data_IF_030372031604
#
_entry.id   IF_030372031604
#
_cell.length_a   1.000
_cell.length_b   1.000
_cell.length_c   1.000
_cell.angle_alpha   90.00
_cell.angle_beta   90.00
_cell.angle_gamma   90.00
#
_symmetry.space_group_name_H-M   'P 1'
#
loop_
_entity.id
_entity.type
_entity.pdbx_description
1 polymer ?
#
# COMPACT_ATOMS: atom_id res chain seq x y z
N UNK A 1 1.92 26.99 -3.75
CA UNK A 1 3.34 26.02 -3.22
C UNK A 1 2.67 24.62 -3.58
N UNK A 2 2.39 23.80 -4.19
CA UNK A 2 1.58 22.50 -4.20
C UNK A 2 2.68 21.43 -4.64
N UNK A 3 3.90 21.89 -5.32
CA UNK A 3 4.78 20.75 -6.10
C UNK A 3 5.03 19.99 -4.53
N UNK A 4 5.67 20.18 -3.37
CA UNK A 4 6.77 19.63 -2.21
C UNK A 4 5.62 17.99 -2.28
N UNK A 5 4.57 17.81 -2.05
CA UNK A 5 3.72 16.67 -1.87
C UNK A 5 3.73 15.35 -2.46
N UNK A 6 3.63 16.36 -3.98
CA UNK A 6 3.59 15.40 -5.23
C UNK A 6 5.29 14.75 -5.18
N UNK A 7 6.08 15.71 -4.80
CA UNK A 7 7.74 15.22 -5.12
C UNK A 7 7.96 14.41 -3.92
N UNK A 8 7.32 14.94 -2.58
CA UNK A 8 7.56 13.53 -1.57
C UNK A 8 7.24 12.22 -2.07
N UNK A 9 6.07 11.80 -2.14
CA UNK A 9 5.18 10.30 -3.34
C UNK A 9 5.89 9.68 -4.30
N UNK A 10 6.95 10.92 -4.77
CA UNK A 10 7.24 10.38 -6.52
C UNK A 10 8.08 9.88 -6.08
N UNK A 11 9.13 10.00 -4.70
CA UNK A 11 10.50 10.01 -4.57
C UNK A 11 10.17 8.97 -3.50
N UNK A 12 9.57 8.50 -2.88
CA UNK A 12 9.44 7.18 -1.78
C UNK A 12 9.25 5.98 -3.30
N UNK A 13 7.81 6.59 -4.16
CA UNK A 13 7.81 5.56 -5.39
C UNK A 13 8.62 4.97 -6.04
N UNK A 14 9.85 6.26 -6.38
CA UNK A 14 10.91 6.30 -7.03
C UNK A 14 12.34 5.13 -6.28
N UNK A 15 12.03 5.49 -5.28
CA UNK A 15 13.20 4.85 -4.29
C UNK A 15 12.48 3.39 -4.12
N UNK A 16 11.34 2.75 -3.89
CA UNK A 16 11.31 1.42 -4.14
C UNK A 16 10.90 1.16 -5.91
N UNK A 17 11.41 1.55 -6.42
CA UNK A 17 11.66 0.91 -8.21
C UNK A 17 9.83 1.18 -8.41
N UNK A 18 9.23 1.82 -7.90
CA UNK A 18 7.58 1.96 -8.68
C UNK A 18 7.66 2.93 -9.64
N UNK A 19 8.32 3.71 -10.15
CA UNK A 19 8.05 4.69 -11.09
C UNK A 19 7.39 4.46 -12.48
N UNK A 20 5.94 5.24 -12.20
CA UNK A 20 4.97 4.98 -13.30
C UNK A 20 3.85 4.15 -13.10
N UNK A 21 3.79 3.40 -11.99
CA UNK A 21 3.00 2.98 -11.13
C UNK A 21 2.57 3.47 -9.87
N UNK A 22 1.75 4.88 -9.99
CA UNK A 22 2.03 5.37 -8.70
C UNK A 22 0.16 6.17 -8.88
N UNK A 23 -0.74 5.97 -8.13
CA UNK A 23 -2.13 6.22 -8.07
C UNK A 23 -2.68 7.52 -9.05
N UNK A 24 -3.41 7.82 -10.35
CA UNK A 24 -3.96 8.43 -10.57
C UNK A 24 -4.94 9.29 -9.61
N UNK A 25 -3.70 10.20 -8.34
CA UNK A 25 -4.24 10.99 -7.56
C UNK A 25 -4.38 12.26 -7.90
N UNK A 26 -5.39 12.79 -7.18
CA UNK A 26 -6.03 14.12 -7.41
C UNK A 26 -5.28 14.75 -6.16
N UNK A 27 -5.24 16.08 -5.95
CA UNK A 27 -4.44 17.16 -5.05
C UNK A 27 -4.02 16.44 -3.56
N UNK A 28 -5.55 16.49 -3.37
CA UNK A 28 -6.68 16.59 -1.84
C UNK A 28 -5.52 14.81 -1.33
N UNK A 29 -5.60 13.48 -2.65
CA UNK A 29 -5.41 12.59 -1.89
C UNK A 29 -3.33 12.43 -2.13
N UNK A 30 -2.47 13.05 -2.70
CA UNK A 30 -1.06 13.45 -3.00
C UNK A 30 -1.19 14.36 -1.39
N UNK A 31 -1.64 15.29 -1.00
CA UNK A 31 -1.39 16.20 -0.04
C UNK A 31 -1.49 15.19 1.42
N UNK A 32 -2.94 14.50 1.34
CA UNK A 32 -3.34 13.95 2.80
C UNK A 32 -1.91 12.24 2.90
N UNK A 33 -1.64 12.20 1.58
CA UNK A 33 -0.59 10.86 2.19
C UNK A 33 0.66 11.40 2.62
N UNK A 34 1.23 12.48 2.03
CA UNK A 34 2.46 13.15 2.61
C UNK A 34 1.91 13.46 4.06
N UNK A 35 0.93 14.02 4.19
CA UNK A 35 0.83 14.61 5.75
C UNK A 35 0.63 13.49 6.84
N UNK A 36 0.67 11.94 6.11
CA UNK A 36 0.42 10.74 6.62
C UNK A 36 1.71 10.53 6.50
N UNK A 37 2.46 10.26 5.60
CA UNK A 37 4.06 10.20 5.59
C UNK A 37 4.97 10.85 6.09
N UNK A 38 4.51 12.75 6.75
CA UNK A 38 5.22 12.87 7.44
C UNK A 38 5.36 12.56 9.10
N UNK A 39 4.22 12.27 8.89
CA UNK A 39 3.83 11.39 10.81
C UNK A 39 3.99 10.40 11.02
N UNK A 40 4.09 9.81 10.02
CA UNK A 40 4.76 8.30 10.63
C UNK A 40 5.69 7.71 10.08
N UNK A 41 6.54 8.74 9.06
CA UNK A 41 7.90 7.98 8.91
C UNK A 41 8.11 6.60 8.40
N UNK A 42 7.32 6.51 7.13
CA UNK A 42 7.16 4.82 7.08
C UNK A 42 8.81 4.53 7.00
N UNK A 43 8.98 2.99 6.98
CA UNK A 43 10.30 2.22 6.50
C UNK A 43 10.63 2.09 5.28
N UNK A 44 8.98 1.69 4.37
CA UNK A 44 8.86 1.29 3.22
C UNK A 44 7.50 1.04 2.88
N UNK A 45 7.21 1.42 1.40
CA UNK A 45 5.60 1.41 1.15
C UNK A 45 5.51 -0.12 0.20
N UNK A 46 4.07 -0.20 0.46
CA UNK A 46 4.09 -1.50 -1.27
C UNK A 46 3.03 -0.64 -2.15
N UNK A 47 2.21 -0.50 -2.92
CA UNK A 47 1.27 -0.20 -4.06
C UNK A 47 -0.15 -1.47 -3.53
N UNK A 48 -0.96 -0.70 -3.60
CA UNK A 48 -2.15 -1.90 -3.71
C UNK A 48 -2.95 -1.66 -4.89
N UNK A 49 -2.36 -2.39 -6.23
CA UNK A 49 -3.32 -2.54 -7.46
C UNK A 49 -4.67 -3.15 -7.78
N UNK A 50 -5.44 -2.33 -7.82
CA UNK A 50 -6.64 -3.01 -8.09
C UNK A 50 -7.16 -3.72 -8.80
N UNK A 51 -7.72 -4.81 -9.14
CA UNK A 51 -8.01 -4.89 -10.82
C UNK A 51 -9.47 -6.51 -10.58
N UNK A 52 -10.46 -6.51 -11.64
CA UNK A 52 -11.64 -7.35 -11.51
C UNK A 52 -11.01 -9.09 -11.88
N UNK A 53 -9.58 -9.24 -11.83
CA UNK A 53 -8.94 -10.56 -12.53
C UNK A 53 -7.60 -10.61 -11.98
N UNK A 54 -7.27 -11.26 -10.97
CA UNK A 54 -5.84 -11.04 -10.72
C UNK A 54 -5.22 -11.96 -11.58
N UNK A 55 -5.01 -12.53 -12.77
CA UNK A 55 -4.24 -13.63 -13.12
C UNK A 55 -3.84 -12.75 -14.58
N UNK A 56 -4.93 -12.06 -15.19
CA UNK A 56 -4.96 -11.28 -16.42
C UNK A 56 -3.86 -9.99 -15.69
N UNK A 57 -3.90 -9.53 -14.43
CA UNK A 57 -3.34 -8.34 -13.77
C UNK A 57 -1.81 -8.80 -13.42
N UNK A 58 -1.56 -10.24 -13.10
CA UNK A 58 -0.33 -10.27 -13.01
C UNK A 58 0.68 -10.48 -13.78
N UNK A 59 -0.25 -11.60 -15.15
CA UNK A 59 0.33 -11.31 -16.30
C UNK A 59 0.81 -9.73 -16.84
N UNK A 60 -0.12 -9.02 -16.95
CA UNK A 60 0.29 -7.58 -17.64
C UNK A 60 1.16 -6.86 -16.72
N UNK A 61 1.06 -7.13 -15.43
CA UNK A 61 2.17 -5.81 -14.52
C UNK A 61 3.18 -6.60 -14.11
N UNK A 62 3.54 -8.41 -14.32
CA UNK A 62 5.03 -8.89 -14.63
C UNK A 62 5.18 -8.68 -15.63
N UNK A 63 4.84 -8.74 -16.87
CA UNK A 63 5.59 -8.11 -18.38
C UNK A 63 6.08 -6.62 -17.83
N UNK A 64 4.97 -5.45 -17.17
CA UNK A 64 5.74 -4.39 -17.17
C UNK A 64 6.63 -4.10 -16.46
N UNK A 65 6.82 -5.06 -15.24
CA UNK A 65 7.76 -4.92 -13.99
C UNK A 65 9.16 -6.06 -14.35
N UNK A 66 8.97 -6.73 -15.09
CA UNK A 66 9.88 -7.88 -15.66
C UNK A 66 11.03 -7.43 -16.56
N UNK A 67 10.82 -5.73 -17.11
CA UNK A 67 11.32 -4.88 -17.67
C UNK A 67 12.84 -4.12 -16.69
N UNK A 68 11.93 -4.52 -15.39
CA UNK A 68 13.11 -3.92 -14.26
C UNK A 68 13.15 -5.14 -13.24
N UNK A 69 13.20 -6.60 -13.88
CA UNK A 69 14.17 -7.56 -13.04
C UNK A 69 13.12 -9.06 -12.73
N UNK A 70 13.34 -9.74 -12.47
CA UNK A 70 12.61 -10.67 -12.40
C UNK A 70 11.25 -10.91 -11.32
N UNK A 71 10.28 -10.58 -11.36
CA UNK A 71 9.17 -10.50 -10.75
C UNK A 71 9.04 -12.05 -9.94
N UNK A 72 8.39 -11.97 -8.53
CA UNK A 72 8.30 -13.33 -8.21
C UNK A 72 6.90 -13.09 -7.81
N UNK A 73 5.69 -13.69 -7.89
CA UNK A 73 4.61 -14.20 -7.35
C UNK A 73 4.47 -14.93 -6.45
N UNK A 74 3.45 -14.15 -5.24
CA UNK A 74 3.41 -15.64 -4.28
C UNK A 74 2.07 -14.95 -3.52
N UNK A 75 0.88 -16.29 -3.33
CA UNK A 75 -0.16 -15.90 -2.62
C UNK A 75 0.18 -15.43 -1.16
N UNK A 76 -1.06 -14.43 -0.74
CA UNK A 76 -0.62 -13.91 -0.02
C UNK A 76 -2.27 -13.93 1.41
N UNK A 77 -2.36 -13.81 2.28
CA UNK A 77 -3.03 -13.57 2.81
C UNK A 77 -4.26 -12.72 2.35
N UNK A 78 -5.53 -12.83 2.60
CA UNK A 78 -6.67 -11.48 2.25
C UNK A 78 -6.33 -10.45 2.79
N UNK A 79 -6.88 -8.76 2.35
CA UNK A 79 -6.82 -8.20 3.18
C UNK A 79 -8.21 -7.81 3.48
N UNK A 80 -8.59 -8.37 4.88
CA UNK A 80 -9.69 -8.04 5.83
C UNK A 80 -10.25 -6.55 5.57
N UNK A 81 -9.72 -5.41 5.71
CA UNK A 81 -9.53 -3.91 5.55
C UNK A 81 -10.03 -3.36 4.32
N UNK A 82 -9.89 -4.19 3.34
CA UNK A 82 -10.89 -3.52 1.97
C UNK A 82 -11.35 -4.60 1.55
N UNK A 83 -11.69 -5.83 2.21
CA UNK A 83 -12.32 -6.85 1.45
C UNK A 83 -11.98 -7.62 0.00
N UNK A 84 -10.47 -7.95 -0.02
CA UNK A 84 -9.80 -8.40 -1.07
C UNK A 84 -8.95 -9.35 -1.07
N UNK A 85 -9.01 -10.48 -2.51
CA UNK A 85 -8.05 -11.32 -2.51
C UNK A 85 -6.95 -10.65 -3.01
N UNK A 86 -5.51 -11.25 -2.14
CA UNK A 86 -4.26 -10.84 -2.81
C UNK A 86 -2.84 -11.74 -3.49
N UNK A 87 -2.53 -11.60 -4.07
CA UNK A 87 -1.08 -11.60 -4.47
C UNK A 87 -0.34 -10.39 -4.44
N UNK A 88 1.04 -10.87 -4.13
CA UNK A 88 2.54 -10.36 -4.04
C UNK A 88 3.28 -10.35 -5.20
N UNK A 89 3.74 -9.19 -6.08
CA UNK A 89 4.55 -9.21 -7.13
C UNK A 89 6.00 -8.25 -6.33
N UNK A 90 6.88 -8.57 -6.31
CA UNK A 90 7.82 -7.80 -5.92
C UNK A 90 9.05 -7.57 -7.45
N UNK A 91 9.43 -6.42 -6.86
CA UNK A 91 10.32 -5.94 -8.15
C UNK A 91 11.43 -6.14 -7.88
N UNK A 92 12.45 -6.37 -8.68
CA UNK A 92 13.77 -6.72 -8.94
C UNK A 92 15.08 -5.03 -8.34
N UNK A 93 14.04 -4.49 -7.51
CA UNK A 93 14.87 -3.15 -7.02
C UNK A 93 14.01 -3.18 -5.19
N UNK A 94 12.99 -4.55 -5.33
CA UNK A 94 12.50 -4.88 -3.86
C UNK A 94 11.24 -3.73 -3.40
N UNK A 95 10.22 -2.97 -4.47
CA UNK A 95 9.19 -2.96 -4.86
C UNK A 95 8.62 -3.79 -4.25
N UNK A 96 7.16 -3.54 -3.50
CA UNK A 96 6.08 -4.15 -3.21
C UNK A 96 4.78 -4.12 -4.34
N UNK A 97 4.22 -4.88 -5.15
CA UNK A 97 2.88 -4.46 -5.74
C UNK A 97 1.89 -5.47 -4.67
N UNK A 98 1.09 -4.99 -4.48
CA UNK A 98 0.04 -5.98 -4.32
C UNK A 98 -1.30 -6.29 -5.22
N UNK A 99 -1.65 -7.22 -5.96
CA UNK A 99 -2.55 -7.43 -7.17
C UNK A 99 -3.66 -7.40 -5.79
N UNK A 100 -5.35 -6.87 -5.65
CA UNK A 100 -5.95 -6.63 -4.61
C UNK A 100 -7.05 -6.80 -5.86
N UNK A 101 -7.76 -8.27 -5.44
CA UNK A 101 -9.04 -8.50 -6.30
C UNK A 101 -10.31 -8.62 -5.42
N UNK A 102 -11.11 -7.63 -5.63
CA UNK A 102 -12.48 -7.97 -4.54
C UNK A 102 -12.81 -9.09 -4.08
N UNK A 103 -12.93 -9.61 -3.06
CA UNK A 103 -13.63 -10.75 -2.81
C UNK A 103 -15.05 -10.43 -1.56
N UNK A 104 -15.07 -9.44 -1.94
CA UNK A 104 -16.39 -8.57 -1.01
C UNK A 104 -17.01 -7.02 -1.62
N UNK A 105 -18.10 -7.14 -1.33
CA UNK A 105 -18.68 -5.77 -1.60
C UNK A 105 -18.39 -5.00 -0.34
N UNK A 106 -17.42 -5.02 -0.31
CA UNK A 106 -16.48 -4.25 0.35
C UNK A 106 -15.80 -2.45 -0.25
N UNK A 107 -14.53 -2.18 0.66
CA UNK A 107 -13.84 -0.85 0.22
C UNK A 107 -13.23 -1.05 -1.41
N UNK A 108 -12.97 -2.25 -1.21
CA UNK A 108 -12.11 -2.41 -2.72
C UNK A 108 -12.99 -2.37 -4.04
N UNK A 109 -14.48 -3.23 -3.39
CA UNK A 109 -15.27 -3.24 -5.26
C UNK A 109 -15.87 -1.81 -5.08
N UNK A 110 -15.91 -1.11 -4.17
CA UNK A 110 -16.66 0.45 -4.16
C UNK A 110 -15.69 1.36 -5.18
N UNK A 111 -14.32 1.19 -4.35
CA UNK A 111 -13.19 2.02 -4.97
C UNK A 111 -13.20 1.52 -6.65
N UNK A 112 -13.31 0.25 -7.39
CA UNK A 112 -13.12 -0.15 -8.31
C UNK A 112 -13.98 0.31 -9.31
N UNK A 113 -15.27 0.24 -8.32
CA UNK A 113 -16.74 0.51 -9.58
C UNK A 113 -16.58 2.00 -9.47
N UNK A 114 -15.53 3.09 -9.14
CA UNK A 114 -16.08 4.40 -8.77
C UNK A 114 -14.67 4.87 -10.09
N UNK A 115 -13.33 4.26 -9.87
CA UNK A 115 -12.25 4.75 -10.52
C UNK A 115 -11.71 3.98 -11.60
N UNK A 116 -12.31 2.56 -11.72
CA UNK A 116 -11.68 1.34 -12.08
C UNK A 116 -10.65 0.66 -12.05
N UNK A 117 -9.81 -0.30 -12.50
CA UNK A 117 -8.68 -0.83 -11.92
C UNK A 117 -7.35 0.12 -11.97
N UNK A 118 -6.52 -0.13 -11.29
CA UNK A 118 -4.93 0.52 -10.92
C UNK A 118 -5.28 0.86 -9.31
N UNK A 119 -3.83 1.89 -8.92
CA UNK A 119 -3.47 2.20 -7.79
C UNK A 119 -4.60 2.58 -6.89
N UNK A 120 -5.51 1.87 -6.43
CA UNK A 120 -6.29 2.22 -5.07
C UNK A 120 -6.13 1.54 -3.45
N UNK A 121 -4.68 1.09 -3.08
CA UNK A 121 -4.14 1.49 -1.88
C UNK A 121 -2.58 1.50 -2.12
N UNK A 122 -2.45 2.23 -0.71
CA UNK A 122 -0.71 2.26 -0.58
C UNK A 122 -0.54 1.78 0.96
N UNK A 123 0.23 0.78 1.42
CA UNK A 123 0.69 -0.13 2.79
C UNK A 123 1.76 0.79 2.94
N UNK A 124 1.70 1.15 4.25
CA UNK A 124 2.95 1.88 4.63
C UNK A 124 3.75 1.51 5.90
N UNK A 125 4.63 0.54 5.92
CA UNK A 125 5.34 -0.17 6.97
C UNK A 125 6.06 0.16 7.76
N UNK A 126 5.56 0.83 8.87
CA UNK A 126 5.90 1.75 9.98
C UNK A 126 6.30 1.22 11.78
N UNK A 127 7.06 1.94 12.34
CA UNK A 127 7.75 1.70 13.46
C UNK A 127 6.69 1.39 14.43
N UNK A 128 6.78 0.63 15.51
CA UNK A 128 6.03 0.62 16.32
C UNK A 128 5.20 1.55 17.00
N UNK A 129 6.14 2.33 17.38
CA UNK A 129 6.19 4.04 17.34
C UNK A 129 5.40 5.32 16.88
N UNK A 130 5.16 4.80 15.21
CA UNK A 130 4.27 5.83 14.76
C UNK A 130 2.52 5.65 15.31
N UNK A 131 2.39 4.39 15.57
CA UNK A 131 1.10 4.63 15.70
C UNK A 131 0.43 5.76 17.19
N UNK A 132 1.25 5.59 18.34
CA UNK A 132 1.17 6.27 19.26
C UNK A 132 1.07 8.03 18.34
N UNK A 133 2.39 8.08 17.48
CA UNK A 133 2.48 9.54 16.95
C UNK A 133 1.49 9.65 15.96
N UNK A 134 0.41 8.87 15.34
CA UNK A 134 -0.46 8.89 14.37
C UNK A 134 -1.77 9.69 15.00
N UNK A 135 -2.19 9.21 15.97
CA UNK A 135 -3.26 9.61 17.56
C UNK A 135 -2.88 10.97 17.58
N UNK A 136 -1.67 11.21 18.56
CA UNK A 136 -0.98 12.22 18.71
C UNK A 136 -1.67 13.86 17.37
N UNK A 137 -1.06 13.16 15.88
CA UNK A 137 -1.18 13.80 15.33
C UNK A 137 -2.79 14.25 14.71
N UNK A 138 -3.61 13.76 15.60
CA UNK A 138 -4.92 13.50 15.14
C UNK A 138 -5.66 12.14 14.18
N UNK A 139 -5.06 12.11 13.53
CA UNK A 139 -4.59 10.56 12.45
C UNK A 139 -6.08 9.76 13.45
N UNK A 140 -7.40 9.58 12.46
CA UNK A 140 -8.53 8.48 12.72
C UNK A 140 -7.79 6.99 12.28
N UNK A 141 -7.56 6.19 12.94
CA UNK A 141 -7.94 4.83 12.33
C UNK A 141 -8.82 3.83 12.56
N UNK A 142 -8.99 2.91 11.94
CA UNK A 142 -9.58 1.51 11.76
C UNK A 142 -9.26 0.69 13.30
N UNK A 143 -9.92 0.24 13.72
CA UNK A 143 -9.62 -1.32 14.11
C UNK A 143 -7.95 -1.70 13.58
N UNK A 144 -7.57 -2.91 14.39
CA UNK A 144 -6.68 -3.47 13.52
C UNK A 144 -7.36 -4.81 12.92
N UNK A 145 -7.03 -4.75 11.39
CA UNK A 145 -6.71 -6.00 10.89
C UNK A 145 -6.04 -7.03 10.50
N UNK A 146 -6.32 -8.05 9.88
CA UNK A 146 -5.27 -8.82 9.60
C UNK A 146 -5.09 -8.27 7.77
N UNK A 147 -3.88 -8.63 7.30
CA UNK A 147 -3.67 -8.01 5.82
C UNK A 147 -2.46 -8.73 5.49
N UNK A 148 -2.46 -8.67 4.35
CA UNK A 148 -1.18 -9.11 3.41
C UNK A 148 0.36 -9.15 3.32
N UNK A 149 0.53 -8.63 3.99
CA UNK A 149 1.89 -8.01 4.45
C UNK A 149 2.29 -7.99 6.01
N UNK A 150 1.20 -7.98 6.42
CA UNK A 150 1.10 -8.25 8.37
C UNK A 150 -0.13 -7.69 8.77
N UNK A 151 -0.06 -7.41 9.81
CA UNK A 151 -1.44 -6.34 10.97
C UNK A 151 -1.38 -4.83 9.94
N UNK A 152 -2.54 -4.40 10.25
CA UNK A 152 -2.84 -3.36 9.90
C UNK A 152 -3.75 -2.37 10.08
N UNK A 153 -3.78 -0.78 9.84
CA UNK A 153 -4.99 0.02 10.11
C UNK A 153 -5.18 0.31 8.97
N UNK A 154 -6.24 0.99 8.63
CA UNK A 154 -7.21 1.85 7.52
C UNK A 154 -6.71 3.40 8.26
N UNK A 155 -5.95 4.25 7.71
CA UNK A 155 -6.25 5.33 7.68
C UNK A 155 -7.59 6.32 7.31
N UNK A 156 -8.52 6.75 8.33
CA UNK A 156 -9.93 7.22 8.20
C UNK A 156 -9.61 8.92 7.87
N UNK A 157 -10.75 9.38 6.92
CA UNK A 157 -10.91 10.86 6.49
C UNK A 157 -10.34 11.05 5.48
N UNK A 158 -9.40 9.85 4.40
CA UNK A 158 -9.13 9.92 3.41
C UNK A 158 -11.04 10.13 2.16
N UNK A 159 -10.38 10.30 0.97
CA UNK A 159 -11.46 9.96 0.40
C UNK A 159 -12.37 8.78 0.81
N UNK A 160 -13.69 8.71 0.30
CA UNK A 160 -14.27 7.76 0.71
C UNK A 160 -14.18 6.75 -0.19
N UNK A 161 -13.85 6.56 -1.22
CA UNK A 161 -13.98 5.58 -2.17
C UNK A 161 -12.17 4.91 -2.57
N UNK A 162 -11.70 5.68 -1.56
CA UNK A 162 -10.07 5.86 -2.07
C UNK A 162 -9.46 6.62 -3.01
N UNK A 163 -8.25 6.53 -3.31
CA UNK A 163 -7.21 5.21 -2.70
C UNK A 163 -7.36 5.08 -1.33
N UNK A 164 -6.97 4.03 -0.92
CA UNK A 164 -6.54 3.56 0.70
C UNK A 164 -5.52 3.62 1.36
N UNK A 165 -4.86 4.51 2.39
CA UNK A 165 -3.92 4.58 3.13
C UNK A 165 -4.24 3.64 3.99
N UNK A 166 -3.10 2.71 4.45
CA UNK A 166 -2.89 1.49 5.27
C UNK A 166 -1.50 1.54 6.35
N UNK A 167 -1.68 1.31 7.77
CA UNK A 167 -0.71 1.41 8.02
C UNK A 167 0.05 0.07 8.63
N UNK A 168 0.77 -0.43 8.06
CA UNK A 168 1.17 -1.65 8.46
C UNK A 168 2.21 -1.94 9.80
N UNK A 169 1.64 -2.64 10.83
CA UNK A 169 2.41 -2.89 11.92
C UNK A 169 3.66 -3.72 11.39
N UNK A 170 4.91 -3.15 12.06
CA UNK A 170 6.56 -3.75 12.27
C UNK A 170 5.82 -5.57 12.29
N UNK A 171 6.99 -5.97 11.31
CA UNK A 171 6.82 -7.66 10.90
C UNK A 171 7.37 -7.89 13.04
N UNK A 172 6.02 -9.13 13.54
CA UNK A 172 7.03 -9.67 14.84
C UNK A 172 8.08 -10.81 14.39
N UNK A 173 9.01 -9.97 14.45
CA UNK A 173 10.19 -11.17 14.73
C UNK A 173 11.69 -10.59 14.96
N UNK A 174 12.71 -11.30 15.66
CA UNK A 174 13.52 -10.36 15.99
C UNK A 174 14.65 -9.95 14.37
N UNK A 175 15.05 -9.07 14.54
CA UNK A 175 15.87 -8.11 13.49
C UNK A 175 16.39 -9.04 12.73
N UNK A 176 16.98 -9.15 11.70
CA UNK A 176 17.97 -10.48 10.90
C UNK A 176 18.97 -10.11 11.52
N UNK A 177 19.63 -11.04 12.02
CA UNK A 177 21.02 -11.04 12.33
C UNK A 177 20.72 -11.88 14.21
N UNK A 178 19.75 -11.36 14.68
CA UNK A 178 19.89 -12.12 16.48
C UNK A 178 19.70 -13.97 15.77
N UNK A 179 20.93 -13.98 16.52
CA UNK A 179 21.16 -15.56 16.64
C UNK A 179 20.84 -15.79 18.19
N UNK A 180 19.67 -16.07 18.45
CA UNK A 180 19.37 -16.83 19.99
C UNK A 180 20.50 -17.92 20.45
N UNK A 181 21.27 -17.59 20.87
CA UNK A 181 22.25 -18.13 21.61
C UNK A 181 21.78 -19.76 22.67
#
# INVERSE_FOLDING_TARGET
>A
MTGGHRDAVASLLAEAGLSGIGPSADDAFAKRLADVIAVVRPRSLAIGWATVDLERAEEELVERLALQGTARDRPVPPDELLGASCRLLTSGRGGEVLLLEPSTEGRLAAALARFGEGVLAIYLRVAATALPAAHRAGLSLTAEGAGPVGRQRLVLGGPRWGPHVLLVAPAEGPPPGTIIG
#
